data_IF_365672728115
#
_entry.id   IF_365672728115
#
_cell.length_a   1.000
_cell.length_b   1.000
_cell.length_c   1.000
_cell.angle_alpha   90.00
_cell.angle_beta   90.00
_cell.angle_gamma   90.00
#
_symmetry.space_group_name_H-M   'P 1'
#
loop_
_entity.id
_entity.type
_entity.pdbx_description
1 polymer ?
#
# COMPACT_ATOMS: atom_id res chain seq x y z
N UNK A 1 5.58 31.80 -24.26
CA UNK A 1 5.12 31.21 -23.36
C UNK A 1 5.21 29.42 -23.10
N UNK A 2 5.91 29.17 -22.17
CA UNK A 2 6.52 28.05 -21.76
C UNK A 2 5.47 27.26 -21.11
N UNK A 3 5.10 25.70 -21.87
CA UNK A 3 3.95 24.73 -21.39
C UNK A 3 5.26 23.97 -20.38
N UNK A 4 5.18 24.03 -19.42
CA UNK A 4 5.63 23.59 -18.17
C UNK A 4 4.77 22.43 -18.29
N UNK A 5 5.42 21.39 -18.51
CA UNK A 5 5.08 19.66 -18.60
C UNK A 5 5.42 19.30 -17.24
N UNK A 6 4.60 19.39 -15.95
CA UNK A 6 4.93 19.01 -14.88
C UNK A 6 4.36 17.35 -15.15
N UNK A 7 4.57 16.42 -15.94
CA UNK A 7 4.61 14.91 -15.83
C UNK A 7 6.01 14.17 -14.95
N UNK A 8 5.73 14.30 -13.91
CA UNK A 8 6.46 13.51 -12.74
C UNK A 8 5.71 13.69 -11.39
N UNK A 9 4.98 13.34 -10.71
CA UNK A 9 4.86 12.95 -9.84
C UNK A 9 3.00 12.08 -9.43
N UNK A 10 3.14 11.22 -10.36
CA UNK A 10 1.70 10.49 -10.57
C UNK A 10 2.38 8.36 -10.28
N UNK A 11 3.98 8.31 -10.13
CA UNK A 11 3.92 7.58 -10.22
C UNK A 11 4.53 6.86 -8.73
N UNK A 12 4.00 7.34 -7.48
CA UNK A 12 4.34 7.12 -6.14
C UNK A 12 3.21 7.03 -5.38
N UNK A 13 1.98 6.85 -5.51
CA UNK A 13 1.19 6.11 -4.72
C UNK A 13 1.31 4.72 -4.57
N UNK A 14 1.48 4.41 -2.79
CA UNK A 14 2.05 3.39 -2.95
C UNK A 14 0.42 2.49 -3.02
N UNK A 15 0.73 1.34 -4.19
CA UNK A 15 -0.45 0.70 -4.80
C UNK A 15 -0.35 -0.84 -4.04
N UNK A 16 -1.30 -1.25 -3.29
CA UNK A 16 -1.43 -2.05 -2.45
C UNK A 16 -1.99 -3.04 -3.29
N UNK A 17 -1.66 -4.71 -2.77
CA UNK A 17 -1.92 -6.47 -2.80
C UNK A 17 -3.41 -6.68 -2.57
N UNK A 18 -4.28 -5.63 -1.97
CA UNK A 18 -5.03 -6.08 -1.38
C UNK A 18 -6.21 -6.70 -2.06
N UNK A 19 -6.53 -6.18 -3.24
CA UNK A 19 -7.45 -7.02 -4.42
C UNK A 19 -7.13 -8.42 -4.85
N UNK A 20 -5.59 -8.22 -4.91
CA UNK A 20 -4.55 -9.66 -5.19
C UNK A 20 -5.01 -10.74 -4.80
N UNK A 21 -5.10 -10.20 -3.09
CA UNK A 21 -5.27 -11.16 -1.90
C UNK A 21 -6.53 -11.76 -1.80
N UNK A 22 -7.58 -10.76 -2.02
CA UNK A 22 -8.80 -10.64 -2.05
C UNK A 22 -9.79 -11.87 -2.78
N UNK A 23 -8.94 -11.65 -4.25
CA UNK A 23 -9.52 -12.58 -5.13
C UNK A 23 -8.99 -14.27 -5.26
N UNK A 24 -7.97 -14.29 -4.20
CA UNK A 24 -7.58 -15.64 -3.83
C UNK A 24 -8.05 -16.40 -2.95
N UNK A 25 -8.97 -15.66 -2.00
CA UNK A 25 -9.85 -15.94 -1.24
C UNK A 25 -10.79 -17.22 -1.98
N UNK A 26 -11.72 -17.77 -1.05
CA UNK A 26 -12.73 -18.46 -1.46
C UNK A 26 -14.28 -18.17 -1.43
N UNK A 27 -15.19 -18.11 -1.92
CA UNK A 27 -16.47 -17.81 -2.22
C UNK A 27 -16.85 -17.15 -0.41
N UNK A 28 -16.66 -18.04 0.48
CA UNK A 28 -17.27 -18.12 1.64
C UNK A 28 -16.37 -16.85 2.56
N UNK A 29 -15.10 -16.96 2.14
CA UNK A 29 -14.05 -16.13 3.20
C UNK A 29 -14.39 -14.70 2.60
N UNK A 30 -14.50 -14.49 0.97
CA UNK A 30 -15.35 -13.04 0.61
C UNK A 30 -16.25 -12.36 1.01
N UNK A 31 -17.51 -13.57 1.18
CA UNK A 31 -18.38 -13.34 1.53
C UNK A 31 -18.40 -12.81 3.25
N UNK A 32 -17.52 -13.40 4.05
CA UNK A 32 -17.27 -13.31 5.59
C UNK A 32 -16.48 -11.54 5.63
N UNK A 33 -15.50 -11.24 4.61
CA UNK A 33 -14.97 -9.97 4.61
C UNK A 33 -15.46 -8.87 4.27
N UNK A 34 -16.41 -9.02 3.21
CA UNK A 34 -17.44 -7.85 2.94
C UNK A 34 -18.35 -7.93 4.44
N UNK A 35 -19.04 -8.70 5.21
CA UNK A 35 -19.44 -8.65 6.14
C UNK A 35 -19.22 -7.90 7.15
N UNK A 36 -17.85 -8.48 7.35
CA UNK A 36 -17.15 -7.83 8.25
C UNK A 36 -16.28 -5.81 7.88
N UNK A 37 -16.49 -5.80 6.61
CA UNK A 37 -16.13 -4.60 6.46
C UNK A 37 -17.10 -3.76 7.02
N UNK A 38 -19.04 -3.95 6.21
CA UNK A 38 -19.79 -3.46 6.73
C UNK A 38 -20.23 -3.18 7.73
N UNK A 39 -19.89 -4.21 9.01
CA UNK A 39 -19.83 -4.66 10.30
C UNK A 39 -19.26 -3.21 11.38
N UNK A 40 -17.65 -3.21 10.10
CA UNK A 40 -16.59 -2.29 10.98
C UNK A 40 -16.65 -0.99 10.63
N UNK A 41 -16.99 -0.50 9.28
CA UNK A 41 -17.55 0.77 8.77
C UNK A 41 -18.62 1.30 8.85
N UNK A 42 -19.66 0.48 8.71
CA UNK A 42 -21.10 0.89 8.40
C UNK A 42 -21.36 1.63 7.23
N UNK A 43 -20.89 0.94 6.26
CA UNK A 43 -20.90 1.45 4.53
C UNK A 43 -21.10 0.13 4.00
N UNK A 44 -22.01 0.40 3.11
CA UNK A 44 -22.60 -0.52 2.19
C UNK A 44 -21.66 -1.13 1.44
N UNK A 45 -22.07 -2.31 0.82
CA UNK A 45 -20.84 -3.49 -0.21
C UNK A 45 -20.01 -2.55 -1.23
N UNK A 46 -20.89 -1.25 -1.76
CA UNK A 46 -20.26 -0.52 -2.70
C UNK A 46 -18.79 0.68 -2.59
N UNK A 47 -18.65 0.62 -0.80
CA UNK A 47 -17.74 1.14 -0.08
C UNK A 47 -16.98 0.22 -0.41
N UNK A 48 -17.00 -1.29 0.35
CA UNK A 48 -16.08 -2.40 0.04
C UNK A 48 -15.02 -2.64 -0.84
N UNK A 49 -16.55 -2.54 -2.32
CA UNK A 49 -15.35 -2.49 -3.90
C UNK A 49 -14.71 -1.48 -4.21
N UNK A 50 -15.04 0.07 -3.68
CA UNK A 50 -14.00 1.49 -3.81
C UNK A 50 -12.78 1.26 -2.97
N UNK A 51 -12.70 0.42 -1.94
CA UNK A 51 -11.42 0.63 -0.91
C UNK A 51 -10.82 -0.40 -1.35
N UNK A 52 -11.36 -1.88 -1.90
CA UNK A 52 -9.98 -2.40 -2.61
C UNK A 52 -9.58 -2.78 -4.03
N UNK A 53 -10.34 -0.87 -4.37
CA UNK A 53 -9.17 -0.64 -5.62
C UNK A 53 -8.84 0.93 -5.46
N UNK A 54 -8.83 1.41 -4.16
CA UNK A 54 -8.15 2.61 -4.05
C UNK A 54 -7.07 2.80 -3.85
N UNK A 55 -6.07 3.43 -4.19
CA UNK A 55 -4.59 3.85 -4.49
C UNK A 55 -4.41 4.31 -3.17
N UNK A 56 -4.85 4.86 -2.41
CA UNK A 56 -4.77 5.86 -0.96
C UNK A 56 -6.15 5.25 0.16
N UNK A 57 -5.79 4.29 1.18
CA UNK A 57 -6.74 4.04 2.08
C UNK A 57 -6.20 4.58 3.43
N UNK A 58 -6.99 5.30 3.95
CA UNK A 58 -6.77 5.33 5.17
C UNK A 58 -6.15 3.83 6.24
N UNK A 59 -5.44 4.50 7.27
CA UNK A 59 -4.40 3.57 8.53
C UNK A 59 -5.78 2.16 9.06
N UNK A 60 -7.09 2.98 9.43
CA UNK A 60 -8.11 1.86 10.17
C UNK A 60 -8.17 1.04 9.10
N UNK A 61 -8.64 1.59 7.92
CA UNK A 61 -8.78 0.35 6.41
C UNK A 61 -7.66 -0.72 5.90
N UNK A 62 -6.38 -0.47 6.22
CA UNK A 62 -5.33 -0.60 5.72
C UNK A 62 -5.46 -1.88 7.47
N UNK A 63 -5.47 -1.26 8.04
CA UNK A 63 -5.27 -2.27 9.41
C UNK A 63 -6.30 -3.48 9.40
N UNK A 64 -7.89 -3.12 8.93
CA UNK A 64 -8.87 -4.03 8.92
C UNK A 64 -8.36 -4.95 8.02
N UNK A 65 -7.39 -4.36 6.78
CA UNK A 65 -7.53 -5.50 5.47
C UNK A 65 -6.49 -6.88 6.42
N UNK A 66 -5.38 -5.80 6.94
CA UNK A 66 -4.09 -6.53 7.58
C UNK A 66 -4.27 -7.46 8.56
N UNK A 67 -5.89 -7.17 9.29
CA UNK A 67 -6.31 -8.38 10.58
C UNK A 67 -7.08 -9.05 9.79
N UNK A 68 -7.90 -8.89 8.71
CA UNK A 68 -8.20 -10.11 8.02
C UNK A 68 -7.65 -10.95 7.08
N UNK A 69 -6.61 -10.73 6.65
CA UNK A 69 -5.61 -11.30 6.05
C UNK A 69 -4.68 -12.43 6.90
N UNK A 70 -4.30 -11.55 8.22
CA UNK A 70 -3.27 -12.15 9.13
C UNK A 70 -1.94 -11.76 8.67
N UNK A 71 -1.67 -10.51 7.97
CA UNK A 71 -0.10 -10.10 7.62
C UNK A 71 -0.20 -8.69 8.53
N UNK A 72 1.12 -8.18 8.07
CA UNK A 72 0.95 -6.95 8.72
C UNK A 72 0.60 -5.59 7.67
N UNK A 73 0.36 -4.92 7.83
CA UNK A 73 -0.04 -3.20 6.79
C UNK A 73 1.42 -3.73 6.01
N UNK A 74 2.53 -3.33 6.48
CA UNK A 74 3.77 -3.62 5.52
C UNK A 74 3.48 -4.69 4.01
N UNK A 75 3.04 -5.44 4.48
CA UNK A 75 2.72 -6.49 3.51
C UNK A 75 1.34 -6.64 2.52
N UNK A 76 0.98 -5.88 2.83
CA UNK A 76 -0.32 -5.28 2.09
C UNK A 76 -0.07 -4.08 0.82
N UNK A 77 1.67 -3.68 1.18
CA UNK A 77 1.89 -3.06 -0.47
C UNK A 77 2.46 -3.95 -1.77
N UNK A 78 2.34 -3.70 -2.48
CA UNK A 78 2.70 -4.44 -3.81
C UNK A 78 4.14 -4.49 -4.05
N UNK A 79 4.21 -3.14 -3.76
CA UNK A 79 6.13 -3.08 -3.61
C UNK A 79 6.79 -2.99 -2.01
N UNK A 80 7.81 -3.73 -2.24
CA UNK A 80 8.44 -3.26 -0.73
C UNK A 80 8.46 -1.39 -0.81
N UNK A 81 8.10 -0.88 0.28
CA UNK A 81 8.62 0.22 0.46
C UNK A 81 9.81 0.61 0.13
N UNK A 82 10.42 1.30 -1.08
CA UNK A 82 11.67 1.87 -1.00
C UNK A 82 12.35 1.95 0.03
N UNK A 83 13.43 1.11 0.58
CA UNK A 83 14.01 1.42 2.05
C UNK A 83 15.03 2.67 1.95
N UNK A 84 14.40 3.22 2.87
CA UNK A 84 15.19 4.59 2.94
C UNK A 84 16.57 3.88 3.29
N UNK A 85 17.47 4.89 2.46
CA UNK A 85 18.66 4.40 3.03
C UNK A 85 18.76 5.12 4.86
N UNK A 86 19.71 4.04 5.44
CA UNK A 86 19.71 4.77 6.59
C UNK A 86 20.78 5.36 6.75
N UNK A 87 21.08 6.09 7.72
CA UNK A 87 22.07 7.18 8.45
C UNK A 87 23.82 6.49 7.73
N UNK A 88 24.16 5.25 8.12
CA UNK A 88 24.96 4.16 8.15
C UNK A 88 25.15 4.22 6.96
N UNK A 89 24.42 3.85 5.70
CA UNK A 89 24.37 3.79 4.68
C UNK A 89 24.61 4.57 3.78
N UNK A 90 24.36 6.21 4.26
CA UNK A 90 24.40 7.40 3.54
C UNK A 90 26.09 7.91 4.29
N UNK A 91 26.54 7.56 5.18
CA UNK A 91 28.09 7.15 5.82
C UNK A 91 28.82 6.88 4.86
N UNK A 92 28.82 4.88 4.34
CA UNK A 92 29.60 4.58 4.03
C UNK A 92 29.70 5.03 2.30
N UNK A 93 28.76 5.73 1.79
CA UNK A 93 28.84 5.87 0.48
C UNK A 93 29.58 7.45 0.11
N UNK A 94 29.48 8.19 1.11
CA UNK A 94 30.32 9.27 1.44
C UNK A 94 31.88 8.86 1.44
N UNK A 95 32.19 7.81 2.44
CA UNK A 95 33.36 7.61 2.77
C UNK A 95 34.32 6.89 1.67
N UNK A 96 33.45 5.86 0.49
CA UNK A 96 33.46 5.49 -0.33
C UNK A 96 34.23 6.46 -1.50
N UNK A 97 33.55 7.81 -1.68
CA UNK A 97 33.91 8.52 -2.50
C UNK A 97 34.73 9.57 -2.19
N UNK A 98 35.06 9.57 -1.18
CA UNK A 98 36.42 10.14 -0.62
C UNK A 98 37.31 9.63 -0.51
N UNK A 99 38.03 7.84 -0.84
CA UNK A 99 38.61 7.15 -0.99
C UNK A 99 38.89 6.94 -2.82
N UNK A 100 38.01 7.77 -3.62
CA UNK A 100 38.22 7.78 -5.03
C UNK A 100 38.68 8.79 -5.98
N UNK A 101 38.80 9.71 -4.93
CA UNK A 101 39.44 10.97 -5.89
C UNK A 101 41.10 11.12 -4.99
#
# INVERSE_FOLDING_TARGET
MAKVVRKKALSETPKFNIRIRYEKLNDDQKKLLRAEHVKTFGLGDRAFYRDLNKDLLSDEVLQFFADMFGCSIADLFRHKPPIRPTVFDLEQKYDKQLLRN
#
